data_IF_011807232196
#
_entry.id   IF_011807232196
#
_cell.length_a   1.000
_cell.length_b   1.000
_cell.length_c   1.000
_cell.angle_alpha   90.00
_cell.angle_beta   90.00
_cell.angle_gamma   90.00
#
_symmetry.space_group_name_H-M   'P 1'
#
loop_
_entity.id
_entity.type
_entity.pdbx_description
1 polymer ?
#
# COMPACT_ATOMS: atom_id res chain seq x y z
N UNK A 1 -20.48 -14.88 1.70
CA UNK A 1 -20.63 -15.98 2.80
C UNK A 1 -18.97 -16.89 2.83
N UNK A 2 -18.97 -17.16 1.49
CA UNK A 2 -17.74 -17.67 1.41
C UNK A 2 -15.89 -17.44 2.05
N UNK A 3 -16.42 -16.07 2.47
CA UNK A 3 -14.81 -15.32 3.11
C UNK A 3 -15.04 -15.58 4.58
N UNK A 4 -16.21 -16.20 5.81
CA UNK A 4 -15.87 -16.37 7.00
C UNK A 4 -16.04 -17.78 7.41
N UNK A 5 -15.86 -18.64 6.09
CA UNK A 5 -15.70 -20.70 6.23
C UNK A 5 -14.29 -20.85 6.68
N UNK A 6 -14.29 -21.40 7.27
CA UNK A 6 -13.05 -22.36 7.28
C UNK A 6 -12.42 -23.32 6.55
N UNK A 7 -11.15 -23.58 5.72
CA UNK A 7 -10.02 -23.78 6.85
C UNK A 7 -9.06 -22.91 6.63
N UNK A 8 -9.07 -21.89 5.31
CA UNK A 8 -8.12 -21.22 4.67
C UNK A 8 -8.30 -19.36 5.24
N UNK A 9 -6.96 -18.98 6.11
CA UNK A 9 -7.23 -17.57 5.97
C UNK A 9 -7.59 -16.78 4.91
N UNK A 10 -8.38 -15.77 4.48
CA UNK A 10 -8.89 -14.88 3.06
C UNK A 10 -8.62 -13.52 3.50
N UNK A 11 -7.84 -12.87 3.21
CA UNK A 11 -7.35 -11.06 3.64
C UNK A 11 -8.08 -10.13 3.07
N UNK A 12 -9.07 -10.71 2.38
CA UNK A 12 -9.67 -9.50 1.62
C UNK A 12 -10.89 -9.36 2.88
N UNK A 13 -11.55 -9.68 3.38
CA UNK A 13 -12.65 -8.92 4.43
C UNK A 13 -11.49 -8.22 5.54
N UNK A 14 -10.19 -8.88 5.61
CA UNK A 14 -9.51 -7.90 7.23
C UNK A 14 -8.74 -6.53 6.32
N UNK A 15 -9.05 -6.80 5.41
CA UNK A 15 -8.45 -5.07 4.75
C UNK A 15 -9.23 -4.44 3.84
N UNK A 16 -10.57 -4.64 4.28
CA UNK A 16 -12.12 -4.33 3.83
C UNK A 16 -13.41 -3.46 4.63
N UNK A 17 -12.60 -3.44 5.84
CA UNK A 17 -13.11 -2.14 6.44
C UNK A 17 -13.59 -0.91 5.97
N UNK A 18 -14.61 -0.27 6.44
CA UNK A 18 -14.45 1.44 6.16
C UNK A 18 -13.12 2.21 6.41
N UNK A 19 -12.54 2.66 5.07
CA UNK A 19 -11.21 3.50 5.65
C UNK A 19 -10.00 3.01 5.21
N UNK A 20 -10.27 1.50 4.81
CA UNK A 20 -9.00 0.75 5.00
C UNK A 20 -8.35 0.40 3.69
N UNK A 21 -8.72 1.09 2.39
CA UNK A 21 -8.54 1.55 1.32
C UNK A 21 -8.27 3.00 0.95
N UNK A 22 -7.40 3.58 1.81
CA UNK A 22 -7.03 4.97 1.46
C UNK A 22 -6.56 5.35 0.40
N UNK A 23 -6.68 6.80 -0.41
CA UNK A 23 -5.95 6.16 -1.87
C UNK A 23 -6.06 8.01 -2.19
N UNK A 24 -4.80 8.69 -2.76
CA UNK A 24 -4.59 10.10 -2.89
C UNK A 24 -3.47 10.42 -1.78
N UNK A 25 -3.36 11.79 -1.70
CA UNK A 25 -4.54 13.30 -2.16
C UNK A 25 -4.72 13.05 -3.50
N UNK A 26 -3.73 13.19 -4.23
CA UNK A 26 -3.71 13.07 -6.20
C UNK A 26 -3.23 12.36 -7.13
N UNK A 27 -3.87 11.93 -8.05
CA UNK A 27 -3.82 11.02 -8.69
C UNK A 27 -2.57 11.39 -10.23
N UNK A 28 -1.25 10.78 -10.41
CA UNK A 28 -0.41 11.62 -10.80
C UNK A 28 -0.30 10.40 -11.95
N UNK A 29 0.38 10.98 -13.41
CA UNK A 29 1.13 10.38 -14.27
C UNK A 29 2.18 9.90 -14.07
N UNK A 30 2.43 8.57 -14.92
CA UNK A 30 4.03 8.21 -14.81
C UNK A 30 5.28 9.26 -15.73
N UNK A 31 4.85 10.09 -16.90
CA UNK A 31 5.89 10.55 -16.66
C UNK A 31 6.11 12.20 -16.55
N UNK A 32 5.34 12.12 -15.02
CA UNK A 32 5.90 13.14 -14.11
C UNK A 32 6.99 12.73 -13.37
N UNK A 33 7.45 11.35 -13.86
CA UNK A 33 8.41 10.79 -12.56
C UNK A 33 9.77 10.42 -14.38
N UNK A 34 10.78 11.39 -13.66
CA UNK A 34 12.09 11.05 -13.62
C UNK A 34 12.43 9.28 -14.12
N UNK A 35 12.35 8.65 -13.18
CA UNK A 35 12.58 7.30 -12.40
C UNK A 35 11.25 6.91 -11.78
N UNK A 36 10.20 6.46 -12.53
CA UNK A 36 8.71 5.70 -12.31
C UNK A 36 8.98 4.70 -11.45
N UNK A 37 10.18 3.70 -11.87
CA UNK A 37 9.94 2.15 -11.29
C UNK A 37 10.89 2.47 -9.96
N UNK A 38 11.69 3.47 -9.82
CA UNK A 38 12.64 4.41 -8.08
C UNK A 38 12.07 4.97 -7.57
N UNK A 39 10.89 4.94 -6.74
CA UNK A 39 9.79 5.80 -5.92
C UNK A 39 10.08 5.55 -4.39
N UNK A 40 10.46 6.47 -3.91
CA UNK A 40 10.39 6.26 -2.48
C UNK A 40 9.15 6.19 -1.94
N UNK A 41 8.83 4.99 -0.45
CA UNK A 41 8.00 4.86 -0.55
C UNK A 41 8.10 4.65 1.53
N UNK A 42 7.18 5.12 1.84
CA UNK A 42 7.39 5.63 3.48
C UNK A 42 5.97 5.37 4.21
N UNK A 43 6.12 5.34 5.52
CA UNK A 43 5.40 5.35 6.51
C UNK A 43 5.93 5.85 7.53
N UNK A 44 5.29 7.07 8.54
CA UNK A 44 4.88 7.32 9.61
C UNK A 44 4.29 7.18 11.05
N UNK A 45 4.19 6.57 11.99
CA UNK A 45 3.35 7.20 12.90
C UNK A 45 3.37 7.55 14.26
N UNK A 46 2.96 8.71 14.13
CA UNK A 46 2.93 10.08 15.28
C UNK A 46 4.64 10.70 15.18
N UNK A 47 4.90 11.02 14.36
CA UNK A 47 6.12 11.39 13.63
C UNK A 47 7.19 9.76 13.30
N UNK A 48 7.21 9.17 14.21
CA UNK A 48 8.54 7.87 14.21
C UNK A 48 8.05 7.01 12.76
N UNK A 49 9.05 6.56 12.09
CA UNK A 49 9.62 6.02 10.75
C UNK A 49 8.97 4.11 11.01
N UNK A 50 7.93 4.13 10.27
CA UNK A 50 7.82 2.36 10.12
C UNK A 50 8.16 1.75 9.24
N UNK A 51 7.50 2.05 7.98
CA UNK A 51 8.55 1.19 7.04
C UNK A 51 9.22 2.87 6.02
N UNK A 52 10.17 2.44 5.82
CA UNK A 52 10.75 2.90 4.39
C UNK A 52 11.77 2.69 3.40
N UNK A 53 11.55 2.42 2.23
CA UNK A 53 12.02 1.68 1.02
C UNK A 53 11.50 2.16 -0.34
N UNK A 54 12.02 1.80 -0.79
CA UNK A 54 11.82 2.10 -2.38
C UNK A 54 11.26 0.92 -3.49
N UNK A 55 10.47 1.33 -4.56
CA UNK A 55 9.69 0.68 -5.32
C UNK A 55 10.85 -0.33 -6.08
N UNK A 56 11.95 0.53 -6.61
CA UNK A 56 13.06 -0.28 -6.94
C UNK A 56 13.49 -1.85 -6.19
N UNK A 57 13.22 -1.45 -4.89
CA UNK A 57 13.65 -3.24 -3.94
C UNK A 57 12.26 -4.20 -4.47
N UNK A 58 11.07 -3.57 -5.31
CA UNK A 58 9.41 -4.73 -5.08
C UNK A 58 10.13 -5.79 -5.74
N UNK A 59 9.95 -7.12 -5.57
CA UNK A 59 9.72 -8.28 -5.42
C UNK A 59 9.40 -9.01 -7.39
N UNK A 60 8.07 -7.90 -7.58
CA UNK A 60 7.45 -7.99 -8.67
C UNK A 60 7.40 -6.74 -8.96
N UNK A 61 8.09 -6.02 -10.44
CA UNK A 61 7.71 -5.12 -10.77
C UNK A 61 6.95 -4.17 -11.35
N UNK A 62 6.26 -3.13 -11.19
CA UNK A 62 4.85 -2.70 -11.67
C UNK A 62 4.25 -3.55 -13.56
N UNK A 63 5.15 -2.67 -14.11
CA UNK A 63 4.92 -3.77 -15.68
C UNK A 63 4.87 -5.21 -15.57
N UNK A 64 5.66 -5.72 -14.89
CA UNK A 64 5.43 -7.33 -14.59
C UNK A 64 4.34 -8.13 -13.52
N UNK A 65 3.47 -7.22 -12.72
CA UNK A 65 1.92 -7.33 -12.06
C UNK A 65 1.49 -7.30 -13.03
N UNK A 66 1.36 -6.60 -13.56
CA UNK A 66 0.14 -5.88 -14.26
C UNK A 66 0.13 -6.86 -15.80
N UNK A 67 0.78 -7.43 -16.49
CA UNK A 67 1.06 -8.35 -17.22
C UNK A 67 0.28 -9.42 -16.89
N UNK A 68 1.03 -9.71 -15.27
CA UNK A 68 0.52 -11.33 -15.16
C UNK A 68 -1.22 -10.90 -14.27
N UNK A 69 -1.42 -10.47 -13.86
CA UNK A 69 -2.73 -10.21 -13.74
C UNK A 69 -3.67 -10.14 -15.05
N UNK A 70 -3.29 -9.30 -15.74
CA UNK A 70 -4.20 -9.32 -17.36
C UNK A 70 -4.21 -10.97 -17.71
N UNK A 71 -3.53 -11.76 -17.66
CA UNK A 71 -3.39 -13.33 -18.32
C UNK A 71 -4.47 -13.79 -17.19
N UNK A 72 -4.47 -13.45 -16.44
CA UNK A 72 -5.78 -13.98 -15.22
C UNK A 72 -7.32 -13.52 -15.50
N UNK A 73 -7.23 -11.88 -15.67
CA UNK A 73 -8.73 -11.36 -15.45
C UNK A 73 -8.43 -10.35 -16.22
N UNK A 74 -9.21 -9.24 -17.39
CA UNK A 74 -8.91 -8.51 -18.07
C UNK A 74 -9.36 -7.47 -17.12
N UNK A 75 -8.03 -6.27 -17.13
CA UNK A 75 -8.41 -4.93 -16.82
C UNK A 75 -8.75 -4.06 -17.32
N UNK A 76 -9.20 -3.33 -16.59
CA UNK A 76 -10.69 -2.02 -16.92
C UNK A 76 -10.36 -1.15 -16.94
N UNK A 77 -10.31 0.41 -17.48
CA UNK A 77 -10.17 1.58 -17.40
C UNK A 77 -10.62 2.02 -15.63
N UNK A 78 -10.09 2.76 -14.60
CA UNK A 78 -10.39 3.00 -13.71
C UNK A 78 -10.02 1.51 -12.30
N UNK A 79 -9.24 0.41 -12.74
CA UNK A 79 -9.26 -0.63 -11.85
C UNK A 79 -7.82 0.03 -10.71
N UNK A 80 -7.96 -0.54 -9.82
CA UNK A 80 -6.63 -0.19 -9.03
C UNK A 80 -6.17 -1.25 -8.04
N UNK A 81 -4.79 -1.21 -8.29
CA UNK A 81 -3.76 -2.52 -8.08
C UNK A 81 -2.91 -1.82 -7.00
N UNK A 82 -3.11 -2.60 -5.46
CA UNK A 82 -1.96 -2.35 -4.28
C UNK A 82 -1.40 -3.28 -4.66
N UNK A 83 0.13 -2.57 -5.28
CA UNK A 83 1.24 -3.20 -5.58
C UNK A 83 2.11 -3.59 -4.60
N UNK A 84 1.87 -3.85 -2.86
CA UNK A 84 2.41 -4.66 -1.66
C UNK A 84 2.94 -3.38 -1.01
N UNK A 85 3.69 -3.98 -0.06
CA UNK A 85 3.75 -2.94 1.63
C UNK A 85 5.31 -3.06 1.30
N UNK A 86 6.36 -2.50 1.82
CA UNK A 86 7.65 -2.48 2.00
C UNK A 86 7.92 -2.96 3.73
N UNK A 87 8.80 -4.06 3.67
CA UNK A 87 9.07 -4.47 5.21
C UNK A 87 9.02 -3.76 6.22
N UNK A 88 8.11 -4.19 7.06
CA UNK A 88 8.06 -2.87 8.59
C UNK A 88 9.46 -2.89 9.17
N UNK A 89 9.67 -2.32 9.72
CA UNK A 89 10.46 -2.41 11.17
C UNK A 89 10.28 -3.01 12.28
N UNK A 90 11.24 -3.99 12.48
CA UNK A 90 10.57 -4.53 13.27
C UNK A 90 9.77 -4.14 14.84
N UNK A 91 10.18 -2.96 15.48
CA UNK A 91 9.33 -2.08 16.43
C UNK A 91 7.40 -1.81 15.72
N UNK A 92 7.48 -1.28 14.60
CA UNK A 92 5.82 -1.76 13.87
C UNK A 92 5.36 -2.96 14.28
N UNK A 93 5.88 -3.72 13.75
CA UNK A 93 4.76 -4.48 14.11
C UNK A 93 4.34 -5.18 15.05
N UNK A 94 5.14 -4.89 16.43
CA UNK A 94 4.75 -5.24 17.59
C UNK A 94 3.40 -3.95 17.93
N UNK A 95 3.73 -2.68 16.95
CA UNK A 95 2.79 -1.60 17.26
C UNK A 95 1.55 -1.51 16.66
N UNK A 96 1.57 -2.43 15.62
CA UNK A 96 0.73 -2.59 14.13
C UNK A 96 -0.30 -3.32 14.98
N UNK A 97 -0.10 -4.08 15.93
CA UNK A 97 -1.30 -5.24 16.73
C UNK A 97 -2.03 -4.54 17.55
N UNK A 98 -2.02 -3.08 18.05
CA UNK A 98 -2.93 -2.22 18.87
C UNK A 98 -2.58 -1.00 17.65
N UNK A 99 -4.51 -1.41 17.26
CA UNK A 99 -5.35 -0.21 16.52
C UNK A 99 -6.05 0.66 17.55
N UNK A 100 -4.71 1.47 18.23
CA UNK A 100 -5.07 2.40 19.25
C UNK A 100 -5.94 3.95 18.41
N UNK A 101 -6.93 4.06 18.96
CA UNK A 101 -7.82 5.06 18.03
C UNK A 101 -6.73 6.16 18.31
N UNK A 102 -6.56 6.89 17.22
CA UNK A 102 -5.56 8.53 17.26
C UNK A 102 -4.19 8.72 16.63
N UNK A 103 -3.64 7.45 16.30
CA UNK A 103 -2.42 7.00 15.50
C UNK A 103 -2.43 8.00 13.89
N UNK A 104 -1.83 8.87 13.90
CA UNK A 104 -1.86 9.20 12.57
C UNK A 104 -0.31 8.69 11.95
N UNK A 105 -1.16 7.78 10.66
CA UNK A 105 0.00 7.21 9.71
C UNK A 105 0.07 8.16 8.61
N UNK A 106 1.18 8.98 7.86
CA UNK A 106 1.65 9.41 6.74
C UNK A 106 2.19 8.60 5.85
N UNK A 107 1.32 8.54 4.88
CA UNK A 107 2.35 7.93 4.17
C UNK A 107 2.36 8.93 2.43
N UNK A 108 3.76 8.52 2.44
CA UNK A 108 4.16 9.59 1.36
C UNK A 108 5.71 9.11 0.61
N UNK A 109 5.36 9.98 -0.79
CA UNK A 109 7.49 9.71 -1.64
C UNK A 109 7.41 11.34 -1.47
N UNK A 110 8.84 10.85 -0.91
CA UNK A 110 9.51 12.04 -1.05
C UNK A 110 9.18 13.40 -2.67
N UNK A 111 8.84 14.28 -1.92
CA UNK A 111 8.40 15.23 -3.02
C UNK A 111 6.75 15.67 -3.08
N UNK A 112 6.51 14.29 -2.55
CA UNK A 112 4.36 14.95 -2.74
C UNK A 112 4.14 15.04 -0.94
N UNK A 113 2.52 15.68 -1.22
CA UNK A 113 1.95 15.78 -0.13
C UNK A 113 1.41 14.64 0.68
N UNK A 114 2.04 14.16 1.99
CA UNK A 114 1.73 12.61 2.20
C UNK A 114 -0.30 12.87 2.74
N UNK A 115 -0.17 11.66 2.48
CA UNK A 115 -1.64 11.10 2.80
C UNK A 115 -1.57 10.82 4.52
N UNK A 116 -2.37 11.61 5.19
CA UNK A 116 -2.02 11.57 6.65
C UNK A 116 -4.17 10.72 6.98
N UNK A 117 -4.00 9.75 8.40
CA UNK A 117 -5.27 8.77 8.87
C UNK A 117 -5.47 10.45 10.30
N UNK A 118 -6.79 10.89 10.49
CA UNK A 118 -6.73 11.24 11.40
C UNK A 118 -7.91 10.02 12.16
#
# INVERSE_FOLDING_TARGET
MVQLTPPSPRFSLGMSFPGFSRTGPVLVTPDEFHHPDDLEIGCAVDGETVQQSRTSNMVLAVPRLISWISGISPLLPGDLLFTGTPPASVASAARAASSIPGKSCTAGSRGWVPSATR
#
